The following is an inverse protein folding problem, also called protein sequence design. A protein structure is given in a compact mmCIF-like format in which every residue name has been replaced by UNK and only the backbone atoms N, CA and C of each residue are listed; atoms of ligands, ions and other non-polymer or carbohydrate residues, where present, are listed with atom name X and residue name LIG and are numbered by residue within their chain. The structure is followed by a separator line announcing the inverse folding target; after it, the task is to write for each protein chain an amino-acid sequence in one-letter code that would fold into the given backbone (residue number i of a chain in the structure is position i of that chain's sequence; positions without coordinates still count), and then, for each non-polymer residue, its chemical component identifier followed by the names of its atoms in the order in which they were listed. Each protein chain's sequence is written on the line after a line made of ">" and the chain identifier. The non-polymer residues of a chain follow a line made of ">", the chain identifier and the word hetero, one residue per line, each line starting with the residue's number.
data_IF_661500938036
#
_entry.id   IF_661500938036
#
_cell.length_a   1.000
_cell.length_b   1.000
_cell.length_c   1.000
_cell.angle_alpha   90.00
_cell.angle_beta   90.00
_cell.angle_gamma   90.00
#
_symmetry.space_group_name_H-M   'P 1'
#
loop_
_entity.id
_entity.type
_entity.pdbx_description
1 polymer ?
#
# COMPACT_ATOMS: atom_id res chain seq x y z
N UNK A 1 0.14 -6.34 16.94
CA UNK A 1 -0.87 -4.55 16.37
C UNK A 1 -0.33 -4.00 16.13
N UNK A 2 1.05 -3.19 17.02
CA UNK A 2 1.45 -2.22 17.05
C UNK A 2 2.59 -2.30 15.59
N UNK A 3 3.32 -2.77 15.63
CA UNK A 3 3.80 -3.33 14.38
C UNK A 3 3.66 -3.07 12.85
N UNK A 4 2.28 -4.04 12.74
CA UNK A 4 1.56 -3.87 11.54
C UNK A 4 0.68 -2.39 11.59
N UNK A 5 0.51 -1.85 12.57
CA UNK A 5 -0.08 0.00 12.54
C UNK A 5 1.06 0.77 11.26
N UNK A 6 2.38 0.36 12.68
CA UNK A 6 3.12 1.31 12.06
C UNK A 6 4.14 1.26 10.97
N UNK A 7 3.89 0.15 10.24
CA UNK A 7 4.24 -0.43 8.73
C UNK A 7 3.20 0.13 7.98
N UNK A 8 2.17 0.39 8.47
CA UNK A 8 0.88 0.88 7.26
C UNK A 8 0.96 2.34 7.42
N UNK A 9 0.78 2.66 8.58
CA UNK A 9 1.09 4.40 8.59
C UNK A 9 2.69 4.51 7.85
N UNK A 10 3.53 4.16 8.00
CA UNK A 10 4.70 4.07 7.17
C UNK A 10 4.36 4.61 5.84
N UNK A 11 3.92 3.14 4.86
CA UNK A 11 3.45 3.37 3.96
C UNK A 11 2.72 4.26 3.42
N UNK A 12 1.47 4.92 3.72
CA UNK A 12 0.80 5.73 3.51
C UNK A 12 1.54 7.34 3.40
N UNK A 13 2.48 6.91 4.44
CA UNK A 13 3.41 8.53 5.26
C UNK A 13 4.26 8.56 3.04
N UNK A 14 4.99 7.29 3.12
CA UNK A 14 5.56 7.18 1.70
C UNK A 14 5.34 7.00 0.59
N UNK A 15 4.00 6.43 0.65
CA UNK A 15 3.32 6.82 -1.03
C UNK A 15 2.81 8.54 -0.95
N UNK A 16 2.12 9.17 0.02
CA UNK A 16 1.85 10.61 -0.12
C UNK A 16 3.14 11.55 -0.81
N UNK A 17 4.19 11.37 -0.12
CA UNK A 17 5.29 12.34 -0.17
C UNK A 17 6.44 11.91 -1.50
N UNK A 18 6.32 9.74 -1.98
CA UNK A 18 6.57 9.37 -2.78
C UNK A 18 8.19 8.55 -2.66
N UNK A 19 7.96 8.34 -1.56
CA UNK A 19 9.71 8.19 -0.96
C UNK A 19 9.48 6.55 -1.43
N UNK A 20 9.66 6.10 -2.53
CA UNK A 20 9.46 4.95 -3.26
C UNK A 20 10.38 3.54 -2.56
N UNK A 21 11.43 3.73 -2.32
CA UNK A 21 12.34 3.09 -1.58
C UNK A 21 11.61 2.81 0.04
N UNK A 22 11.49 3.63 0.44
CA UNK A 22 11.16 3.62 2.02
C UNK A 22 9.49 2.79 1.79
N UNK A 23 8.58 3.12 0.77
CA UNK A 23 7.34 2.05 0.31
C UNK A 23 7.89 0.19 0.73
N UNK A 24 8.92 0.42 -0.06
CA UNK A 24 9.22 -0.86 -0.65
C UNK A 24 9.76 -1.70 1.01
N UNK A 25 10.50 -1.21 1.24
CA UNK A 25 10.80 -1.28 2.57
C UNK A 25 9.51 -1.83 3.83
N UNK A 26 8.71 -0.73 3.33
CA UNK A 26 7.14 -0.90 4.50
C UNK A 26 6.95 -1.79 3.90
N UNK A 27 6.31 -2.52 2.59
CA UNK A 27 6.03 -3.20 2.03
C UNK A 27 6.43 -4.59 2.29
N UNK A 28 7.97 -4.57 2.51
CA UNK A 28 8.94 -5.56 2.60
C UNK A 28 8.37 -6.35 3.99
N UNK A 29 8.89 -5.27 4.98
CA UNK A 29 8.05 -6.26 6.53
C UNK A 29 7.15 -6.44 6.65
N UNK A 30 5.65 -5.55 5.92
CA UNK A 30 4.33 -6.03 6.40
C UNK A 30 4.37 -7.39 5.31
N UNK A 31 4.90 -8.22 4.21
CA UNK A 31 5.21 -9.13 3.54
C UNK A 31 5.48 -10.05 4.54
N UNK A 32 6.51 -10.12 5.10
CA UNK A 32 7.19 -11.08 5.84
C UNK A 32 6.49 -11.08 7.49
N UNK A 33 5.51 -10.59 7.53
CA UNK A 33 4.43 -10.85 8.94
C UNK A 33 3.49 -12.14 8.42
N UNK A 34 3.54 -13.02 9.56
CA UNK A 34 3.20 -14.51 9.64
C UNK A 34 2.14 -14.74 11.41
N UNK A 35 1.26 -15.15 11.22
CA UNK A 35 1.23 -16.71 11.84
C UNK A 35 -0.37 -16.00 12.38
N UNK A 36 -1.14 -14.85 12.12
CA UNK A 36 -3.22 -14.92 12.16
C UNK A 36 -3.36 -14.90 10.76
N UNK A 37 -4.75 -14.92 10.92
CA UNK A 37 -5.66 -13.68 9.73
C UNK A 37 -5.41 -12.48 9.31
N UNK A 38 -5.48 -11.66 10.30
CA UNK A 38 -4.75 -10.06 10.01
C UNK A 38 -3.56 -10.03 9.14
N UNK A 39 -2.60 -10.88 10.00
CA UNK A 39 -1.18 -11.37 8.65
C UNK A 39 -1.24 -11.80 7.69
N UNK A 40 -1.89 -12.93 7.27
CA UNK A 40 -2.39 -13.12 5.97
C UNK A 40 -2.94 -12.56 5.28
N UNK A 41 -4.09 -11.39 5.37
CA UNK A 41 -4.74 -10.15 5.06
C UNK A 41 -3.26 -9.16 4.74
N UNK A 42 -2.25 -9.07 5.42
CA UNK A 42 -1.80 -7.74 5.24
C UNK A 42 -0.85 -8.30 4.44
N UNK A 43 -0.19 -9.53 4.25
CA UNK A 43 0.63 -9.89 3.34
C UNK A 43 0.18 -10.03 2.14
N UNK A 44 -1.15 -10.08 1.52
CA UNK A 44 -2.09 -10.13 0.21
C UNK A 44 -1.71 -8.51 -0.26
N UNK A 45 -2.08 -7.42 1.04
CA UNK A 45 -2.17 -6.25 0.60
C UNK A 45 -0.90 -5.37 0.64
N UNK A 46 0.14 -6.15 1.12
CA UNK A 46 1.17 -5.86 0.48
C UNK A 46 1.59 -6.27 -0.66
N UNK A 47 1.35 -7.86 -1.13
CA UNK A 47 1.65 -7.69 -2.18
C UNK A 47 0.86 -7.34 -3.36
N UNK A 48 -0.44 -6.78 -3.28
CA UNK A 48 -1.32 -6.30 -4.40
C UNK A 48 -0.46 -4.55 -4.50
N UNK A 49 0.06 -4.19 -3.68
CA UNK A 49 0.88 -2.51 -3.59
C UNK A 49 1.90 -3.31 -4.08
N UNK A 50 3.14 -3.63 -4.22
CA UNK A 50 4.41 -4.42 -4.55
C UNK A 50 3.90 -4.84 -6.30
N UNK A 51 3.03 -5.51 -6.23
CA UNK A 51 2.25 -5.66 -7.52
C UNK A 51 2.28 -5.02 -8.62
N UNK A 52 1.34 -3.21 -7.90
CA UNK A 52 0.98 -2.40 -8.84
C UNK A 52 2.05 -1.59 -9.23
N UNK A 53 3.30 -1.18 -7.98
CA UNK A 53 3.97 -0.31 -8.52
C UNK A 53 5.43 -1.03 -9.18
N UNK A 54 5.57 -2.50 -9.06
CA UNK A 54 6.35 -2.64 -10.34
C UNK A 54 5.37 -3.19 -11.52
N UNK A 55 4.04 -2.85 -11.44
CA UNK A 55 3.80 -2.57 -12.98
C UNK A 55 3.44 -4.68 -13.36
N UNK A 56 3.45 -5.05 -12.62
CA UNK A 56 2.82 -6.39 -12.58
C UNK A 56 1.69 -6.61 -12.94
N UNK A 57 0.99 -5.85 -12.44
CA UNK A 57 -0.57 -5.37 -12.55
C UNK A 57 -0.73 -4.47 -12.94
N UNK A 58 -2.32 -3.91 -13.48
CA UNK A 58 -2.73 -2.81 -13.82
C UNK A 58 -3.43 -1.99 -13.00
N UNK A 59 -3.18 -0.59 -12.45
CA UNK A 59 -3.64 0.05 -11.31
C UNK A 59 -5.40 -0.39 -11.67
N UNK A 60 -5.91 -0.54 -12.36
CA UNK A 60 -7.11 -1.27 -12.44
C UNK A 60 -7.71 -2.50 -11.73
N UNK A 61 -6.77 -3.52 -12.36
CA UNK A 61 -6.65 -4.74 -11.12
C UNK A 61 -6.25 -4.59 -10.11
N UNK A 62 -5.49 -3.92 -9.50
CA UNK A 62 -4.84 -3.51 -7.96
C UNK A 62 -6.25 -2.94 -7.46
N UNK A 63 -6.96 -2.03 -7.56
CA UNK A 63 -8.14 -1.54 -7.38
C UNK A 63 -9.11 -2.56 -6.83
N UNK A 64 -9.13 -3.67 -7.93
CA UNK A 64 -10.43 -4.52 -7.60
C UNK A 64 -10.22 -5.48 -6.83
N UNK A 65 -8.65 -5.83 -6.89
CA UNK A 65 -8.02 -6.68 -5.76
C UNK A 65 -8.30 -6.08 -4.25
N UNK A 66 -7.84 -4.79 -4.30
CA UNK A 66 -8.09 -4.17 -3.04
C UNK A 66 -9.53 -4.31 -2.29
N UNK A 67 -10.65 -4.04 -3.07
CA UNK A 67 -11.80 -4.05 -3.02
C UNK A 67 -12.24 -5.39 -3.04
N UNK A 68 -11.76 -6.44 -3.36
CA UNK A 68 -12.14 -7.84 -2.97
C UNK A 68 -11.51 -8.19 -1.49
N UNK A 69 -10.15 -8.15 -1.54
CA UNK A 69 -9.57 -7.87 -0.02
C UNK A 69 -9.87 -7.01 1.34
N UNK A 70 -10.89 -6.24 0.99
CA UNK A 70 -11.75 -5.58 1.65
C UNK A 70 -12.73 -6.30 2.36
N UNK A 71 -13.39 -7.14 1.45
CA UNK A 71 -15.01 -8.03 2.03
C UNK A 71 -14.38 -9.50 2.59
N UNK A 72 -13.21 -9.91 2.03
CA UNK A 72 -12.07 -10.71 3.16
C UNK A 72 -11.43 -10.61 4.43
N UNK A 73 -10.89 -9.36 4.22
CA UNK A 73 -10.03 -8.65 5.03
C UNK A 73 -10.53 -7.28 5.65
N UNK A 74 -11.63 -6.94 6.38
CA UNK A 74 -12.32 -5.95 6.40
C UNK A 74 -11.10 -4.86 7.80
N UNK A 75 -10.57 -6.14 8.29
CA UNK A 75 -9.89 -5.76 9.61
C UNK A 75 -8.72 -5.01 9.33
N UNK A 76 -8.01 -4.95 8.11
CA UNK A 76 -6.92 -4.50 7.67
C UNK A 76 -6.75 -3.11 7.03
N UNK A 77 -8.39 -2.28 6.79
CA UNK A 77 -8.81 -1.13 6.09
C UNK A 77 -9.25 -0.91 7.38
N UNK A 78 -9.11 -1.01 8.79
CA UNK A 78 -9.51 -0.18 9.62
C UNK A 78 -8.40 -0.60 11.11
N UNK A 79 -7.23 -0.74 10.75
CA UNK A 79 -6.08 -0.71 12.03
C UNK A 79 -5.91 0.54 11.94
N UNK A 80 -5.53 1.51 11.21
CA UNK A 80 -5.38 3.19 11.31
C UNK A 80 -6.65 4.03 11.84
N UNK A 81 -8.17 3.93 11.66
CA UNK A 81 -9.16 3.57 11.94
C UNK A 81 -10.37 3.17 13.31
N UNK A 82 -9.71 2.32 13.67
CA UNK A 82 -10.45 1.36 14.97
C UNK A 82 -11.30 2.59 15.79
N UNK A 83 -12.56 2.11 15.47
CA UNK A 83 -13.87 2.88 16.42
C UNK A 83 -14.64 4.07 15.72
N UNK A 84 -13.89 4.63 14.23
CA UNK A 84 -14.45 5.66 13.23
C UNK A 84 -14.27 5.65 11.93
N UNK A 85 -13.42 4.27 11.71
CA UNK A 85 -14.05 4.60 10.02
C UNK A 85 -14.74 3.48 9.38
N UNK A 86 -15.19 3.54 7.95
CA UNK A 86 -15.91 2.55 7.39
C UNK A 86 -15.20 2.12 6.47
N UNK A 87 -14.80 0.93 6.22
CA UNK A 87 -13.84 0.03 5.51
C UNK A 87 -14.05 0.68 4.06
N UNK A 88 -15.22 0.37 3.41
CA UNK A 88 -15.45 1.27 2.27
C UNK A 88 -14.69 2.47 2.17
N UNK A 89 -14.40 3.76 2.73
CA UNK A 89 -14.11 4.77 2.72
C UNK A 89 -12.58 4.70 2.92
N UNK A 90 -11.88 3.42 3.93
CA UNK A 90 -10.97 3.33 3.91
C UNK A 90 -10.04 2.57 3.21
N UNK A 91 -10.73 1.37 1.73
CA UNK A 91 -10.33 0.89 0.88
C UNK A 91 -9.75 2.12 -0.10
N UNK A 92 -11.24 3.32 -0.37
CA UNK A 92 -10.63 4.15 -1.22
C UNK A 92 -9.51 4.59 -1.19
N UNK A 93 -9.39 5.24 0.09
CA UNK A 93 -7.87 6.08 0.61
C UNK A 93 -6.99 4.76 0.20
N UNK A 94 -6.85 3.89 0.65
CA UNK A 94 -5.68 3.42 -0.12
C UNK A 94 -5.80 3.47 -1.58
N UNK A 95 -6.66 3.17 -1.84
CA UNK A 95 -6.59 3.12 -3.83
C UNK A 95 -5.86 4.30 -4.29
N UNK A 96 -6.63 5.37 -3.63
CA UNK A 96 -6.20 6.89 -4.08
C UNK A 96 -4.88 6.94 -3.65
N UNK A 97 -4.08 6.80 -2.88
CA UNK A 97 -2.97 6.73 -2.33
C UNK A 97 -1.88 5.73 -3.36
N UNK A 98 -2.27 4.69 -3.75
CA UNK A 98 -1.66 4.35 -4.39
C UNK A 98 -1.85 4.52 -5.81
N UNK A 99 -3.23 4.95 -6.80
CA UNK A 99 -3.18 6.26 -7.92
C UNK A 99 -2.50 7.20 -7.85
N UNK A 100 -1.90 7.92 -7.08
CA UNK A 100 -1.61 9.03 -6.64
C UNK A 100 0.24 8.67 -6.92
N UNK A 101 0.57 7.65 -6.26
CA UNK A 101 1.81 7.14 -6.34
C UNK A 101 2.51 6.84 -7.36
N UNK A 102 1.27 5.80 -8.11
CA UNK A 102 1.61 5.79 -9.56
C UNK A 102 1.81 6.60 -10.51
N UNK A 103 0.61 7.74 -10.63
CA UNK A 103 0.66 8.34 -11.60
C UNK A 103 1.42 10.03 -11.34
N UNK A 104 2.19 10.34 -10.12
CA UNK A 104 2.62 11.01 -9.92
C UNK A 104 4.57 10.78 -10.41
N UNK A 105 4.74 9.43 -10.27
CA UNK A 105 5.78 8.72 -10.84
C UNK A 105 6.22 8.69 -11.93
N UNK A 106 5.51 8.04 -12.80
CA UNK A 106 5.21 7.66 -13.73
C UNK A 106 6.51 5.70 -14.15
N UNK A 107 6.03 5.49 -12.95
CA UNK A 107 7.20 5.00 -12.21
C UNK A 107 7.86 3.45 -13.58
N UNK A 108 8.76 4.05 -13.87
CA UNK A 108 9.91 3.18 -14.77
C UNK A 108 11.23 3.20 -13.77
N UNK A 109 11.18 2.13 -12.64
CA UNK A 109 12.35 2.11 -12.38
C UNK A 109 12.46 0.67 -12.21
N UNK A 110 13.13 -0.46 -13.15
CA UNK A 110 13.71 -1.69 -12.33
C UNK A 110 15.27 -0.68 -11.93
N UNK A 111 15.42 -0.55 -10.30
CA UNK A 111 16.54 -0.88 -9.48
C UNK A 111 17.44 0.67 -10.22
N UNK A 112 17.60 1.64 -9.12
CA UNK A 112 18.67 3.10 -9.13
C UNK A 112 18.08 3.83 -9.95
N UNK A 113 18.20 5.03 -8.68
CA UNK A 113 18.29 6.82 -8.94
C UNK A 113 17.04 7.15 -9.15
N UNK A 114 16.51 8.06 -8.39
CA UNK A 114 15.62 8.90 -9.04
C UNK A 114 15.93 10.50 -8.19
N UNK A 115 17.04 10.63 -8.51
CA UNK A 115 17.61 12.07 -8.69
C UNK A 115 16.25 13.22 -9.11
N UNK A 116 16.03 14.08 -8.15
CA UNK A 116 14.77 14.90 -8.34
C UNK A 116 15.12 15.80 -9.73
N UNK A 117 14.18 15.37 -10.62
CA UNK A 117 13.59 16.51 -11.71
C UNK A 117 13.43 18.05 -10.90
N UNK A 118 14.41 18.39 -11.13
CA UNK A 118 14.15 19.90 -10.55
C UNK A 118 12.32 20.59 -11.19
N UNK A 119 11.62 20.70 -10.15
CA UNK A 119 10.59 21.62 -10.58
C UNK A 119 10.45 23.14 -9.37
N UNK A 120 10.90 24.03 -9.82
CA UNK A 120 10.96 24.91 -9.49
C UNK A 120 11.91 25.43 -10.35
#
# INVERSE_FOLDING_TARGET
>A
MITERLYISLLNTTLIYGEINESYRALEKLSKLRGNRLREGIYIFARIHMDALEQRITIKEAKERLIALSKDYPEIFMLDREYTGDVNKSVNGYIHRLEYAINRYDIKYPYYNMQRCDDL
#
